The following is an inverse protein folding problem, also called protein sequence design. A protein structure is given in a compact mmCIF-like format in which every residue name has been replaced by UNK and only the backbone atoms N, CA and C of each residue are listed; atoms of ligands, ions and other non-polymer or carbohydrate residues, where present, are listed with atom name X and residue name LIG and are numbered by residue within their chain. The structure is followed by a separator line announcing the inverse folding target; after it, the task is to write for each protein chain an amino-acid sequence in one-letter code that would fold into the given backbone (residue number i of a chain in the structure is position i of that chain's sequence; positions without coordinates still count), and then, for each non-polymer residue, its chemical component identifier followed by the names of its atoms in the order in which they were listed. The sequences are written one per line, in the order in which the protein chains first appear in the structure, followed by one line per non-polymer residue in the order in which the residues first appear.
data_IF_372343618536
#
_entry.id   IF_372343618536
#
_cell.length_a   1.000
_cell.length_b   1.000
_cell.length_c   1.000
_cell.angle_alpha   90.00
_cell.angle_beta   90.00
_cell.angle_gamma   90.00
#
_symmetry.space_group_name_H-M   'P 1'
#
loop_
_entity.id
_entity.type
_entity.pdbx_description
1 polymer ?
#
# COMPACT_ATOMS: atom_id res chain seq x y z
N UNK A 1 24.15 -4.57 0.56
CA UNK A 1 23.10 -3.81 1.65
C UNK A 1 22.25 -2.95 1.17
N UNK A 2 20.91 -3.15 1.02
CA UNK A 2 20.16 -2.32 0.45
C UNK A 2 20.14 -0.46 0.82
N UNK A 3 19.92 0.18 0.28
CA UNK A 3 19.73 1.53 0.47
C UNK A 3 18.62 2.37 0.23
N UNK A 4 17.60 3.05 1.07
CA UNK A 4 16.22 3.58 0.61
C UNK A 4 16.41 4.92 0.76
N UNK A 5 15.45 5.67 -0.09
CA UNK A 5 15.41 7.17 -0.48
C UNK A 5 14.57 7.40 0.48
N UNK A 6 13.11 6.28 0.66
CA UNK A 6 12.11 6.48 1.62
C UNK A 6 11.87 5.41 2.45
N UNK A 7 11.47 5.88 3.76
CA UNK A 7 10.79 4.46 4.53
C UNK A 7 9.47 5.03 5.02
N UNK A 8 8.54 3.98 4.36
CA UNK A 8 7.08 4.36 4.98
C UNK A 8 6.56 3.44 6.34
N UNK A 9 6.41 4.12 7.23
CA UNK A 9 6.27 3.43 8.39
C UNK A 9 4.58 2.88 8.16
N UNK A 10 4.54 1.90 8.36
CA UNK A 10 2.55 1.69 8.05
C UNK A 10 2.02 0.96 6.65
N UNK A 11 1.19 0.01 6.83
CA UNK A 11 0.91 -0.54 5.27
C UNK A 11 -0.41 -0.17 4.98
N UNK A 12 -1.01 0.46 5.90
CA UNK A 12 -2.33 0.99 5.52
C UNK A 12 -2.58 1.69 4.06
N UNK A 13 -3.49 1.86 3.84
CA UNK A 13 -3.84 2.12 2.34
C UNK A 13 -3.28 3.76 2.29
N UNK A 14 -2.70 4.68 2.84
CA UNK A 14 -1.71 5.99 2.83
C UNK A 14 -0.55 5.54 2.63
N UNK A 15 0.13 4.49 3.38
CA UNK A 15 1.43 3.50 3.53
C UNK A 15 1.56 2.94 2.25
N UNK A 16 0.77 2.62 1.29
CA UNK A 16 0.85 1.63 0.16
C UNK A 16 0.77 2.75 -0.79
N UNK A 17 -0.21 3.72 -0.78
CA UNK A 17 0.08 4.85 -1.74
C UNK A 17 0.91 6.05 -2.14
N UNK A 18 1.52 6.03 -0.46
CA UNK A 18 2.87 6.70 -0.75
C UNK A 18 4.09 5.82 -0.85
N UNK A 19 3.96 4.27 -0.83
CA UNK A 19 5.01 4.02 -1.47
C UNK A 19 5.05 3.45 -3.17
N UNK A 20 3.78 3.40 -3.42
CA UNK A 20 3.41 3.20 -4.96
C UNK A 20 3.96 4.53 -6.01
N UNK A 21 3.86 5.91 -5.02
CA UNK A 21 3.99 7.31 -5.95
C UNK A 21 5.80 7.36 -5.24
N UNK A 22 6.06 7.33 -4.62
CA UNK A 22 7.44 7.16 -4.41
C UNK A 22 8.30 5.95 -5.21
N UNK A 23 7.76 5.11 -5.81
CA UNK A 23 8.26 3.87 -6.40
C UNK A 23 8.47 4.66 -8.16
N UNK A 24 7.15 5.40 -8.73
CA UNK A 24 6.66 5.91 -9.23
C UNK A 24 7.65 6.65 -10.12
N UNK A 25 7.84 7.72 -8.60
CA UNK A 25 8.94 9.24 -9.62
C UNK A 25 10.33 8.37 -9.21
N UNK A 26 10.87 7.13 -9.30
CA UNK A 26 12.03 6.15 -9.23
C UNK A 26 13.05 6.74 -7.85
N UNK A 27 12.21 6.71 -6.69
CA UNK A 27 12.86 6.80 -5.78
C UNK A 27 12.73 5.18 -5.21
N UNK A 28 13.61 4.99 -3.93
CA UNK A 28 13.34 3.26 -3.83
C UNK A 28 12.76 3.49 -2.29
N UNK A 29 11.57 3.51 -2.65
CA UNK A 29 10.36 2.80 -1.06
C UNK A 29 10.81 1.55 -0.40
N UNK A 30 11.04 1.88 1.32
CA UNK A 30 10.54 0.60 1.58
C UNK A 30 9.13 0.97 2.71
N UNK A 31 8.49 -0.05 2.51
CA UNK A 31 6.94 0.28 3.40
C UNK A 31 7.28 -0.97 4.65
N UNK A 32 7.33 -0.37 5.58
CA UNK A 32 7.45 -1.44 6.90
C UNK A 32 6.21 -1.85 7.24
N UNK A 33 5.90 -3.00 7.71
CA UNK A 33 4.55 -3.28 8.32
C UNK A 33 4.63 -4.24 9.50
N UNK A 34 3.93 -4.16 10.39
CA UNK A 34 3.74 -4.95 11.84
C UNK A 34 2.53 -6.41 11.53
N UNK A 35 1.40 -5.75 10.43
CA UNK A 35 0.77 -6.69 10.46
C UNK A 35 0.29 -6.61 8.79
N UNK A 36 -0.51 -7.36 8.50
CA UNK A 36 -1.37 -7.49 7.30
C UNK A 36 -1.57 -6.15 6.42
N UNK A 37 -1.15 -5.87 5.03
CA UNK A 37 -0.94 -4.84 4.67
C UNK A 37 -2.62 -4.30 4.60
N UNK A 38 -2.81 -2.80 4.77
CA UNK A 38 -4.26 -2.52 4.21
C UNK A 38 -5.08 -2.05 5.45
N UNK A 39 -4.29 -2.71 6.52
CA UNK A 39 -4.56 -2.09 8.20
C UNK A 39 -5.72 -2.67 8.59
N UNK A 40 -6.60 -1.82 9.26
CA UNK A 40 -8.60 -2.47 9.36
C UNK A 40 -8.81 -2.15 8.00
N UNK A 41 -8.94 -1.64 7.18
CA UNK A 41 -9.26 -1.66 5.52
C UNK A 41 -9.62 -2.78 5.20
N UNK A 42 -9.06 -3.60 5.63
CA UNK A 42 -8.90 -5.16 4.58
C UNK A 42 -10.19 -5.53 5.41
N UNK A 43 -10.62 -5.40 6.91
CA UNK A 43 -11.63 -6.37 7.41
C UNK A 43 -13.35 -5.65 6.88
N UNK A 44 -13.26 -4.33 6.00
CA UNK A 44 -14.45 -3.76 5.59
C UNK A 44 -14.96 -4.31 4.29
N UNK A 45 -16.19 -4.93 4.29
CA UNK A 45 -16.38 -5.30 3.45
C UNK A 45 -17.07 -4.45 2.03
N UNK A 46 -17.60 -3.32 2.67
CA UNK A 46 -17.42 -2.17 1.76
C UNK A 46 -16.76 -0.95 1.51
N UNK A 47 -16.10 -0.53 0.61
CA UNK A 47 -15.85 0.80 0.72
C UNK A 47 -16.50 1.56 -0.49
N UNK A 48 -17.22 2.41 0.22
CA UNK A 48 -17.97 3.23 -0.41
C UNK A 48 -17.28 4.98 -1.06
N UNK A 49 -16.50 5.42 -0.29
CA UNK A 49 -15.78 6.60 -0.76
C UNK A 49 -14.65 6.48 -1.15
N UNK A 50 -13.87 5.37 -1.97
CA UNK A 50 -12.78 5.23 -2.35
C UNK A 50 -12.72 5.49 -4.10
N UNK A 51 -12.06 6.67 -4.70
CA UNK A 51 -12.18 6.92 -5.90
C UNK A 51 -11.91 6.10 -7.08
N UNK A 52 -12.59 5.89 -7.96
CA UNK A 52 -12.47 5.19 -9.09
C UNK A 52 -13.47 3.90 -8.71
N UNK A 53 -14.38 3.77 -7.80
CA UNK A 53 -15.61 2.81 -7.35
C UNK A 53 -16.61 3.01 -6.95
N UNK A 54 -17.17 4.02 -7.71
CA UNK A 54 -18.43 4.83 -7.27
C UNK A 54 -19.62 3.90 -6.71
N UNK A 55 -19.86 2.46 -6.71
CA UNK A 55 -20.29 1.36 -6.43
C UNK A 55 -20.21 0.44 -5.14
N UNK A 56 -18.34 1.05 -4.59
CA UNK A 56 -17.66 0.49 -3.38
C UNK A 56 -16.89 -0.70 -4.02
N UNK A 57 -16.17 -0.98 -3.15
CA UNK A 57 -14.93 -2.54 -3.12
C UNK A 57 -14.95 -2.93 -1.91
N UNK A 58 -14.75 -3.91 -1.57
CA UNK A 58 -14.08 -4.65 -0.17
C UNK A 58 -12.73 -4.30 -0.18
N UNK A 59 -12.54 -3.97 1.05
CA UNK A 59 -10.94 -4.04 1.50
C UNK A 59 -10.24 -4.97 1.36
N UNK A 60 -10.76 -6.27 1.45
CA UNK A 60 -9.81 -7.30 1.15
C UNK A 60 -9.41 -7.62 -0.44
N UNK A 61 -10.35 -6.90 -1.58
CA UNK A 61 -9.90 -6.89 -2.82
C UNK A 61 -9.25 -5.34 -2.97
N UNK A 62 -9.42 -4.77 -2.38
CA UNK A 62 -8.96 -3.20 -2.64
C UNK A 62 -6.93 -3.32 -2.04
N UNK A 63 -7.06 -3.19 -1.32
CA UNK A 63 -5.53 -3.22 -0.17
C UNK A 63 -5.10 -4.32 -0.81
N UNK A 64 -4.76 -5.40 -1.34
CA UNK A 64 -3.64 -6.26 -2.19
C UNK A 64 -3.76 -5.97 -3.49
N UNK A 65 -4.60 -5.14 -3.86
CA UNK A 65 -4.44 -4.66 -5.48
C UNK A 65 -3.55 -3.48 -5.21
N UNK A 66 -3.65 -2.90 -4.18
CA UNK A 66 -2.83 -1.63 -4.15
C UNK A 66 -1.51 -1.82 -3.84
N UNK A 67 -1.30 -3.11 -3.00
CA UNK A 67 -0.27 -3.64 -2.25
C UNK A 67 0.59 -4.19 -3.84
N UNK A 68 -0.03 -4.80 -4.54
CA UNK A 68 1.00 -5.33 -5.71
C UNK A 68 1.30 -4.43 -6.37
N UNK A 69 0.51 -3.53 -6.66
CA UNK A 69 0.48 -2.17 -7.86
C UNK A 69 1.95 -1.43 -7.34
N UNK A 70 2.69 -1.17 -6.07
CA UNK A 70 3.53 -0.78 -5.02
C UNK A 70 4.49 -1.68 -5.64
N UNK A 71 4.19 -3.15 -5.69
CA UNK A 71 5.45 -4.12 -5.50
C UNK A 71 5.81 -3.51 -7.31
N UNK A 72 4.70 -3.58 -7.60
CA UNK A 72 5.15 -4.22 -9.40
C UNK A 72 6.09 -2.84 -9.52
N UNK A 73 5.87 -1.63 -9.28
CA UNK A 73 6.65 -0.39 -9.66
C UNK A 73 8.02 -0.19 -8.58
N UNK A 74 8.01 -1.33 -7.76
CA UNK A 74 9.55 -1.22 -7.06
C UNK A 74 9.62 -0.82 -5.57
N UNK A 75 8.23 -0.93 -4.95
CA UNK A 75 8.69 -0.83 -3.63
C UNK A 75 8.82 -1.97 -2.90
N UNK A 76 9.63 -2.36 -1.71
CA UNK A 76 10.02 -2.82 -1.02
C UNK A 76 9.17 -3.35 0.20
N UNK A 77 9.07 -4.57 0.59
CA UNK A 77 8.21 -4.50 1.83
C UNK A 77 8.50 -5.34 2.68
N UNK A 78 8.64 -4.79 4.54
CA UNK A 78 9.55 -5.62 5.11
C UNK A 78 8.63 -5.46 6.88
N UNK A 79 8.73 -6.26 7.38
CA UNK A 79 8.11 -6.60 8.47
C UNK A 79 8.77 -5.84 9.77
N UNK A 80 8.18 -5.48 10.20
CA UNK A 80 8.90 -4.30 11.06
C UNK A 80 8.17 -5.27 12.49
#
# INVERSE_FOLDING_TARGET
MSEYDVIVVGSGLAGLTAGLFSARHGLSPLILESNIPGGHLISIEKIEDFPGFPDGIAGYDLCPTVQRQAADHGAEFERA
#
